data_IF_503095090295
#
_entry.id   IF_503095090295
#
_cell.length_a   1.000
_cell.length_b   1.000
_cell.length_c   1.000
_cell.angle_alpha   90.00
_cell.angle_beta   90.00
_cell.angle_gamma   90.00
#
_symmetry.space_group_name_H-M   'P 1'
#
loop_
_entity.id
_entity.type
_entity.pdbx_description
1 polymer ?
#
# COMPACT_ATOMS: atom_id res chain seq x y z
N UNK A 1 12.46 29.81 -2.10
CA UNK A 1 12.47 30.13 -3.64
C UNK A 1 12.21 28.36 -4.51
N UNK A 2 11.25 28.02 -4.04
CA UNK A 2 9.89 27.07 -4.21
C UNK A 2 10.26 26.32 -6.10
N UNK A 3 10.29 25.38 -6.32
CA UNK A 3 10.42 25.27 -8.54
C UNK A 3 9.24 24.75 -8.74
N UNK A 4 8.26 26.34 -8.62
CA UNK A 4 7.03 26.15 -9.78
C UNK A 4 7.12 25.60 -10.87
N UNK A 5 8.21 25.10 -11.47
CA UNK A 5 8.19 23.99 -12.51
C UNK A 5 7.39 22.66 -12.46
N UNK A 6 6.98 22.27 -11.34
CA UNK A 6 6.76 20.96 -10.85
C UNK A 6 4.97 21.04 -11.10
N UNK A 7 3.98 22.32 -10.84
CA UNK A 7 3.29 22.56 -10.45
C UNK A 7 2.42 23.01 -12.13
N UNK A 8 3.08 23.03 -13.38
CA UNK A 8 1.97 23.61 -13.90
C UNK A 8 1.72 22.57 -15.59
N UNK A 9 2.27 21.89 -15.18
CA UNK A 9 1.87 20.63 -16.32
C UNK A 9 0.80 19.87 -16.04
N UNK A 10 -0.28 20.38 -16.08
CA UNK A 10 -1.31 19.55 -15.77
C UNK A 10 -2.00 19.49 -16.94
N UNK A 11 -1.95 18.14 -17.54
CA UNK A 11 -2.44 17.09 -18.05
C UNK A 11 -2.44 15.96 -18.40
N UNK A 12 -2.49 15.06 -17.43
CA UNK A 12 -2.25 13.99 -17.22
C UNK A 12 -3.34 13.09 -18.52
N UNK A 13 -2.37 12.89 -19.48
CA UNK A 13 -3.10 12.37 -21.05
C UNK A 13 -3.72 11.52 -20.67
N UNK A 14 -5.06 11.26 -21.08
CA UNK A 14 -5.68 9.54 -20.95
C UNK A 14 -5.04 8.61 -22.65
N UNK A 15 -3.43 8.59 -22.87
CA UNK A 15 -2.92 8.09 -23.53
C UNK A 15 -2.02 7.09 -22.99
N UNK A 16 -2.84 5.78 -22.87
CA UNK A 16 -2.59 4.57 -22.97
C UNK A 16 -0.97 4.41 -22.09
N UNK A 17 -0.57 5.01 -21.25
CA UNK A 17 0.89 4.61 -21.23
C UNK A 17 1.30 4.40 -19.49
N UNK A 18 0.62 3.21 -18.79
CA UNK A 18 1.04 2.98 -17.19
C UNK A 18 2.52 2.88 -16.82
N UNK A 19 2.36 3.25 -15.90
CA UNK A 19 4.11 3.97 -15.14
C UNK A 19 4.12 2.37 -14.82
N UNK A 20 5.52 1.93 -14.78
CA UNK A 20 6.43 0.91 -13.73
C UNK A 20 7.06 0.92 -12.85
N UNK A 21 6.12 0.74 -12.23
CA UNK A 21 6.94 0.28 -10.05
C UNK A 21 8.22 -0.79 -9.88
N UNK A 22 9.05 -0.01 -9.36
CA UNK A 22 10.20 -0.96 -9.31
C UNK A 22 9.84 -2.25 -8.32
N UNK A 23 10.45 -3.38 -8.57
CA UNK A 23 10.20 -4.25 -7.62
C UNK A 23 9.99 -4.48 -6.09
N UNK A 24 10.86 -3.74 -5.64
CA UNK A 24 10.63 -3.11 -4.37
C UNK A 24 10.87 -1.72 -4.08
N UNK A 25 10.68 -1.72 -2.70
CA UNK A 25 10.50 -0.02 -2.36
C UNK A 25 11.95 -0.05 -1.74
N UNK A 26 13.08 1.15 -2.17
CA UNK A 26 13.89 1.68 -2.00
C UNK A 26 14.04 2.08 -0.29
N UNK A 27 13.14 2.63 0.42
CA UNK A 27 12.96 3.44 1.12
C UNK A 27 12.99 2.74 2.40
N UNK A 28 13.38 3.09 3.37
CA UNK A 28 13.20 2.13 5.10
C UNK A 28 11.98 2.10 5.32
N UNK A 29 11.68 0.43 5.80
CA UNK A 29 10.69 0.23 6.49
C UNK A 29 10.60 1.09 7.96
N UNK A 30 9.12 2.11 7.43
CA UNK A 30 8.75 2.77 9.04
C UNK A 30 9.09 1.62 10.17
N UNK A 31 9.01 2.72 11.32
CA UNK A 31 8.88 2.13 13.05
C UNK A 31 6.87 1.73 12.96
N UNK A 32 7.12 0.39 13.65
CA UNK A 32 5.82 -0.29 13.95
C UNK A 32 5.03 1.02 15.11
N UNK A 33 4.01 1.22 14.75
CA UNK A 33 2.99 2.22 15.94
C UNK A 33 3.28 1.13 17.46
N UNK A 34 4.08 2.04 18.25
CA UNK A 34 4.02 1.64 19.82
C UNK A 34 3.30 1.14 20.42
N UNK A 35 1.60 1.26 20.24
CA UNK A 35 0.51 0.53 20.65
C UNK A 35 0.42 -0.70 20.17
N UNK A 36 0.84 -1.02 18.85
CA UNK A 36 0.72 -2.47 17.90
C UNK A 36 2.09 -3.18 18.48
N UNK A 37 3.13 -2.58 18.25
CA UNK A 37 4.57 -3.09 18.44
C UNK A 37 4.74 -3.76 19.83
N UNK A 38 4.02 -4.04 21.00
CA UNK A 38 3.87 -4.66 21.62
C UNK A 38 3.17 -5.84 21.64
N UNK A 39 1.68 -5.83 20.54
CA UNK A 39 1.12 -6.86 20.65
C UNK A 39 1.09 -7.96 19.44
N UNK A 40 1.76 -7.03 18.18
CA UNK A 40 2.51 -8.27 17.51
C UNK A 40 3.33 -8.71 17.10
N UNK A 41 2.54 -10.31 16.70
CA UNK A 41 4.07 -11.63 16.47
C UNK A 41 5.05 -11.42 15.62
N UNK A 42 5.51 -12.27 15.31
CA UNK A 42 6.11 -12.09 14.06
C UNK A 42 5.57 -12.21 12.95
N UNK A 43 5.05 -12.71 12.49
CA UNK A 43 3.67 -12.91 11.20
C UNK A 43 3.76 -11.48 10.99
N UNK A 44 2.88 -10.33 11.79
CA UNK A 44 2.23 -9.39 11.68
C UNK A 44 3.55 -8.41 11.58
N UNK A 45 4.83 -8.85 11.87
CA UNK A 45 5.87 -7.82 12.07
C UNK A 45 6.51 -8.19 10.21
N UNK A 46 6.71 -9.86 10.03
CA UNK A 46 6.91 -9.56 8.38
C UNK A 46 6.49 -9.23 7.41
N UNK A 47 4.52 -9.35 7.93
CA UNK A 47 4.10 -8.87 6.94
C UNK A 47 3.96 -7.18 7.17
N UNK A 48 4.14 -6.56 7.75
CA UNK A 48 4.64 -4.92 7.71
C UNK A 48 5.99 -4.48 7.33
N UNK A 49 6.77 -5.69 7.04
CA UNK A 49 7.72 -4.83 6.32
C UNK A 49 7.26 -5.93 5.05
N UNK A 50 7.19 -6.73 4.45
CA UNK A 50 6.54 -6.93 3.21
C UNK A 50 5.75 -5.97 2.62
N UNK A 51 5.00 -4.95 3.45
CA UNK A 51 3.96 -4.38 2.76
C UNK A 51 4.95 -3.19 2.35
N UNK A 52 5.89 -2.66 3.24
CA UNK A 52 6.51 -1.74 3.22
C UNK A 52 7.91 -1.56 2.09
N UNK A 53 8.26 -2.76 1.97
CA UNK A 53 8.84 -3.49 0.49
C UNK A 53 8.14 -3.23 -0.35
N UNK A 54 7.45 -3.82 -0.32
CA UNK A 54 6.65 -3.93 -1.73
C UNK A 54 6.40 -2.72 -2.97
N UNK A 55 6.60 -3.25 -3.95
CA UNK A 55 6.51 -2.48 -5.29
C UNK A 55 5.20 -0.67 -5.40
N UNK A 56 3.78 -1.08 -4.40
CA UNK A 56 3.12 0.09 -4.10
C UNK A 56 4.00 0.80 -3.08
N UNK A 57 4.60 0.31 -2.38
CA UNK A 57 5.34 1.33 -0.94
C UNK A 57 5.76 2.68 -1.57
N UNK A 58 6.02 2.73 -2.69
CA UNK A 58 6.95 3.83 -3.69
C UNK A 58 6.00 5.27 -3.57
N UNK A 59 4.93 4.62 -3.34
CA UNK A 59 3.48 5.40 -3.64
C UNK A 59 3.44 5.91 -2.10
N UNK A 60 3.85 5.30 -0.89
CA UNK A 60 3.39 5.86 0.25
C UNK A 60 4.29 6.69 0.73
N UNK A 61 3.23 7.37 1.92
CA UNK A 61 3.60 8.47 2.73
C UNK A 61 3.31 8.06 4.15
N UNK A 62 3.76 9.38 4.89
CA UNK A 62 3.64 9.13 6.70
C UNK A 62 1.94 8.33 6.70
N UNK A 63 1.40 8.69 5.82
CA UNK A 63 -0.69 8.32 6.10
C UNK A 63 -0.95 7.24 6.34
N UNK A 64 -0.23 6.62 5.29
CA UNK A 64 -0.60 5.30 4.75
C UNK A 64 -0.25 4.36 6.17
N UNK A 65 0.40 4.73 7.00
CA UNK A 65 0.96 3.97 8.20
C UNK A 65 -0.13 3.26 9.28
N UNK A 66 -1.21 4.58 9.39
CA UNK A 66 -2.35 3.82 9.86
C UNK A 66 -3.27 2.84 9.11
N UNK A 67 -3.52 2.78 8.04
CA UNK A 67 -3.81 2.33 7.05
C UNK A 67 -3.68 0.63 7.01
N UNK A 68 -2.39 0.40 6.59
CA UNK A 68 -0.96 -0.87 6.58
C UNK A 68 -0.95 -1.19 8.37
N UNK A 69 -1.09 -0.37 9.33
CA UNK A 69 -1.60 -1.28 10.77
C UNK A 69 -2.49 -1.63 10.82
N UNK A 70 -3.79 -0.88 10.38
CA UNK A 70 -5.08 -1.55 10.34
C UNK A 70 -5.84 -2.89 9.51
N UNK A 71 -5.18 -2.59 8.34
CA UNK A 71 -4.60 -3.87 7.33
C UNK A 71 -4.25 -4.92 7.83
N UNK A 72 -3.34 -4.99 8.69
CA UNK A 72 -2.96 -5.93 9.58
C UNK A 72 -3.76 -6.57 10.54
N UNK A 73 -4.16 -5.82 11.96
CA UNK A 73 -4.78 -6.73 12.46
C UNK A 73 -6.00 -6.72 12.11
N UNK A 74 -6.71 -6.79 10.62
CA UNK A 74 -7.99 -7.17 10.07
C UNK A 74 -7.31 -8.36 9.36
N UNK A 75 -6.15 -8.54 9.37
CA UNK A 75 -5.71 -10.07 8.43
C UNK A 75 -5.20 -10.70 9.50
N UNK A 76 -5.15 -10.59 11.12
CA UNK A 76 -4.72 -11.19 12.05
C UNK A 76 -6.46 -11.79 12.77
N UNK A 77 -7.65 -10.78 12.92
CA UNK A 77 -8.60 -10.88 13.11
C UNK A 77 -9.32 -12.50 12.35
N UNK A 78 -8.94 -11.99 10.90
CA UNK A 78 -9.64 -13.43 9.93
C UNK A 78 -8.55 -14.44 10.58
N UNK A 79 -7.38 -14.73 10.50
CA UNK A 79 -6.85 -15.61 10.82
C UNK A 79 -7.28 -16.78 12.05
N UNK A 80 -7.47 -15.59 13.18
CA UNK A 80 -8.35 -16.69 14.02
C UNK A 80 -9.67 -16.66 13.83
N UNK A 81 -10.26 -16.32 12.91
CA UNK A 81 -12.00 -16.38 12.95
C UNK A 81 -12.65 -15.42 13.20
N UNK A 82 -12.08 -14.24 13.81
CA UNK A 82 -13.18 -13.08 14.76
C UNK A 82 -13.46 -12.18 13.72
N UNK A 83 -12.91 -12.13 12.22
CA UNK A 83 -13.07 -11.11 11.01
C UNK A 83 -14.97 -11.19 11.04
N UNK A 84 -15.61 -9.65 11.29
CA UNK A 84 -16.89 -10.03 11.37
C UNK A 84 -17.21 -8.97 9.64
N UNK A 85 -18.03 -9.38 9.29
CA UNK A 85 -19.28 -8.75 7.45
C UNK A 85 -18.50 -7.82 7.33
N UNK A 86 -19.07 -6.53 8.03
CA UNK A 86 -18.80 -5.03 7.63
C UNK A 86 -16.84 -4.95 7.55
N UNK A 87 -16.04 -5.52 8.39
CA UNK A 87 -14.53 -5.49 8.62
C UNK A 87 -14.20 -6.00 7.14
N UNK A 88 -14.82 -6.99 7.16
CA UNK A 88 -14.31 -7.53 5.77
C UNK A 88 -14.53 -6.91 4.63
N UNK A 89 -15.60 -6.37 4.49
CA UNK A 89 -15.93 -4.18 3.50
C UNK A 89 -14.37 -3.63 3.92
N UNK A 90 -14.27 -3.77 5.01
CA UNK A 90 -13.39 -2.23 5.20
C UNK A 90 -11.63 -3.03 4.77
N UNK A 91 -11.27 -4.25 5.02
CA UNK A 91 -10.45 -5.18 4.64
C UNK A 91 -10.33 -5.04 2.87
N UNK A 92 -11.43 -5.17 2.19
CA UNK A 92 -10.86 -4.92 1.06
C UNK A 92 -10.72 -3.91 0.58
N UNK A 93 -11.42 -2.61 1.04
CA UNK A 93 -11.10 -1.21 0.29
C UNK A 93 -9.49 -0.87 1.20
N UNK A 94 -9.11 -1.54 1.94
CA UNK A 94 -7.77 -0.96 2.24
C UNK A 94 -6.77 -1.95 1.43
N UNK A 95 -7.22 -2.87 0.88
CA UNK A 95 -6.33 -3.71 -0.03
C UNK A 95 -6.50 -2.63 -1.37
N UNK A 96 -7.40 -2.29 -2.26
CA UNK A 96 -7.69 -0.93 -3.05
C UNK A 96 -6.84 0.32 -2.73
N UNK A 97 -7.65 0.22 -1.60
CA UNK A 97 -6.83 2.06 -1.06
C UNK A 97 -4.92 1.87 -1.03
N UNK A 98 -4.75 0.66 -0.66
CA UNK A 98 -3.21 0.86 -0.16
C UNK A 98 -2.56 -0.04 -1.91
N UNK A 99 -3.46 -0.07 -2.74
CA UNK A 99 -2.95 -0.30 -4.28
C UNK A 99 -2.12 -2.02 -4.23
N UNK A 100 -2.43 -3.08 -3.17
CA UNK A 100 -1.99 -3.99 -2.94
C UNK A 100 -3.04 -5.46 -3.58
N UNK A 101 -3.84 -4.41 -4.80
CA UNK A 101 -4.51 -5.42 -5.60
C UNK A 101 -4.30 -4.98 -7.42
N UNK A 102 -4.14 -6.59 -8.44
CA UNK A 102 -3.72 -6.05 -9.38
C UNK A 102 -4.71 -5.06 -10.22
N UNK A 103 -5.78 -4.94 -9.66
CA UNK A 103 -7.39 -3.78 -10.31
C UNK A 103 -6.78 -2.71 -10.08
N UNK A 104 -6.46 -2.38 -8.28
CA UNK A 104 -6.36 -0.90 -7.71
C UNK A 104 -4.95 -0.49 -8.69
N UNK A 105 -4.09 -0.92 -8.53
CA UNK A 105 -2.84 -0.24 -9.05
C UNK A 105 -2.53 -0.18 -10.67
N UNK A 106 -3.51 -1.06 -11.71
CA UNK A 106 -3.86 -0.88 -13.11
C UNK A 106 -4.62 0.26 -13.35
N UNK A 107 -5.89 0.62 -12.26
CA UNK A 107 -6.47 1.34 -12.16
C UNK A 107 -5.93 2.76 -11.71
N UNK A 108 -5.32 2.76 -10.97
CA UNK A 108 -4.66 4.27 -10.57
C UNK A 108 -3.49 4.36 -12.03
N UNK A 109 -3.33 3.55 -13.46
CA UNK A 109 -2.40 3.78 -14.17
C UNK A 109 -0.85 3.12 -13.79
N UNK A 110 -0.71 1.96 -12.53
CA UNK A 110 0.76 1.97 -12.36
C UNK A 110 0.50 0.33 -13.04
N UNK A 111 1.52 -0.35 -13.01
CA UNK A 111 1.99 -1.90 -13.39
C UNK A 111 3.36 -2.48 -12.52
N UNK A 112 3.26 -3.61 -12.52
CA UNK A 112 4.03 -4.43 -11.90
C UNK A 112 5.19 -4.92 -12.79
N UNK A 113 6.73 -4.97 -12.76
CA UNK A 113 7.63 -5.87 -13.78
C UNK A 113 7.58 -6.70 -14.24
N UNK A 114 7.26 -6.81 -15.68
CA UNK A 114 6.88 -7.86 -16.08
C UNK A 114 4.94 -8.12 -16.75
N UNK A 115 4.89 -7.20 -16.37
CA UNK A 115 3.41 -7.26 -17.01
C UNK A 115 3.18 -6.77 -18.40
N UNK A 116 2.12 -7.21 -19.27
CA UNK A 116 2.03 -6.53 -20.97
C UNK A 116 1.53 -5.28 -20.89
N UNK A 117 2.56 -4.81 -22.18
CA UNK A 117 2.03 -3.44 -22.42
C UNK A 117 0.79 -3.41 -22.95
#
# INVERSE_FOLDING_TARGET
>A
MANDQNLKQGKWSRAGRSIELPAECPDEVPPIPSNRATRWGDSERERWESIWKGPAAVLYDDAQTGAVALLIDLEAAQAQGKLQAAQLTEYRRLLSDLLLTPQALSGAGFRLPGWPT
#
